data_IF_994847265055
#
_entry.id   IF_994847265055
#
_cell.length_a   1.000
_cell.length_b   1.000
_cell.length_c   1.000
_cell.angle_alpha   90.00
_cell.angle_beta   90.00
_cell.angle_gamma   90.00
#
_symmetry.space_group_name_H-M   'P 1'
#
loop_
_entity.id
_entity.type
_entity.pdbx_description
1 polymer ?
#
# COMPACT_ATOMS: atom_id res chain seq x y z
N UNK A 1 -5.97 -17.56 6.63
CA UNK A 1 -6.55 -18.72 5.27
C UNK A 1 -5.12 -19.36 4.68
N UNK A 2 -5.21 -20.71 4.30
CA UNK A 2 -4.11 -21.39 3.73
C UNK A 2 -3.49 -20.90 2.68
N UNK A 3 -4.30 -20.53 1.56
CA UNK A 3 -3.87 -19.56 0.15
C UNK A 3 -4.84 -18.72 0.01
N UNK A 4 -3.99 -17.46 -0.09
CA UNK A 4 -4.66 -16.27 -0.27
C UNK A 4 -3.56 -15.39 0.00
N UNK A 5 -3.49 -14.29 -1.35
CA UNK A 5 -2.87 -13.31 -1.70
C UNK A 5 -3.13 -11.52 -0.83
N UNK A 6 -2.57 -10.95 -0.24
CA UNK A 6 -2.97 -9.76 0.82
C UNK A 6 -3.85 -8.80 -0.41
N UNK A 7 -4.61 -7.98 0.27
CA UNK A 7 -5.43 -6.89 -0.71
C UNK A 7 -4.21 -5.84 -0.86
N UNK A 8 -4.65 -5.41 -2.03
CA UNK A 8 -4.00 -4.17 -2.22
C UNK A 8 -4.86 -2.58 -1.54
N UNK A 9 -3.61 -1.62 -0.91
CA UNK A 9 -3.85 -0.69 0.47
C UNK A 9 -4.76 0.02 -0.80
N UNK A 10 -5.47 1.06 0.32
CA UNK A 10 -6.35 2.19 -0.15
C UNK A 10 -5.52 3.05 -0.94
N UNK A 11 -5.54 3.40 -1.80
CA UNK A 11 -4.94 5.08 -2.80
C UNK A 11 -5.57 6.15 -2.61
N UNK A 12 -5.32 6.80 -2.13
CA UNK A 12 -5.55 8.28 -1.25
C UNK A 12 -5.62 9.28 -3.10
N UNK A 13 -6.93 9.51 -2.62
CA UNK A 13 -7.89 10.34 -3.55
C UNK A 13 -6.13 11.80 -3.80
N UNK A 14 -6.08 12.49 -5.09
CA UNK A 14 -5.17 13.40 -5.08
C UNK A 14 -5.30 14.62 -4.45
N UNK A 15 -6.67 15.14 -3.89
CA UNK A 15 -7.53 15.32 -3.00
C UNK A 15 -6.63 15.71 -1.00
N UNK A 16 -6.56 14.07 -1.35
CA UNK A 16 -6.16 14.06 0.38
C UNK A 16 -5.07 14.55 0.44
N UNK A 17 -4.22 14.62 2.33
CA UNK A 17 -3.03 14.58 2.09
C UNK A 17 -2.89 13.72 3.50
N UNK A 18 -3.77 12.72 3.35
CA UNK A 18 -3.21 11.64 4.31
C UNK A 18 -2.24 10.87 3.10
N UNK A 19 -1.21 9.87 3.80
CA UNK A 19 -0.61 8.60 3.43
C UNK A 19 -1.24 7.64 3.10
N UNK A 20 -0.84 7.10 1.78
CA UNK A 20 -1.57 5.72 0.88
C UNK A 20 -1.61 4.57 2.09
N UNK A 21 -3.00 3.76 2.07
CA UNK A 21 -2.98 2.36 2.79
C UNK A 21 -2.14 1.38 2.72
N UNK A 22 -1.78 1.05 3.84
CA UNK A 22 -1.01 0.01 3.78
C UNK A 22 -1.43 -1.15 3.25
N UNK A 23 -0.87 -1.96 2.64
CA UNK A 23 -1.11 -3.05 1.85
C UNK A 23 -1.27 -4.69 3.03
N UNK A 24 -2.38 -5.20 2.30
CA UNK A 24 -3.06 -6.20 3.67
C UNK A 24 -1.75 -7.61 3.31
N UNK A 25 -1.34 -7.99 4.48
CA UNK A 25 -0.90 -9.30 4.65
C UNK A 25 -1.65 -10.71 3.88
N UNK A 26 -0.68 -11.18 3.45
CA UNK A 26 -1.09 -12.38 2.44
C UNK A 26 -1.49 -13.60 3.84
N UNK A 27 -2.19 -14.61 3.94
CA UNK A 27 -1.95 -16.06 4.97
C UNK A 27 -0.96 -16.76 4.97
N UNK A 28 -1.51 -18.06 4.43
CA UNK A 28 -0.22 -18.99 4.71
C UNK A 28 1.08 -18.78 3.58
N UNK A 29 0.09 -19.48 2.43
CA UNK A 29 0.66 -18.71 1.36
C UNK A 29 -0.20 -18.26 0.35
N UNK A 30 1.07 -16.72 0.09
CA UNK A 30 0.67 -16.01 -0.85
C UNK A 30 1.56 -14.13 -0.77
N UNK A 31 1.02 -13.71 -1.70
CA UNK A 31 1.88 -12.50 -1.63
C UNK A 31 1.05 -11.79 -0.87
N UNK A 32 2.32 -10.64 -0.13
CA UNK A 32 1.42 -9.12 0.30
C UNK A 32 0.68 -8.56 -0.36
N UNK A 33 -0.03 -7.79 -0.30
CA UNK A 33 -0.74 -6.80 -1.33
C UNK A 33 0.01 -5.45 -1.17
N UNK A 34 -0.52 -4.95 -2.17
CA UNK A 34 0.62 -3.24 -2.39
C UNK A 34 0.27 -2.29 -1.53
N UNK A 35 0.93 -1.24 -1.57
CA UNK A 35 0.77 -0.31 -0.27
C UNK A 35 -0.13 0.69 -1.53
N UNK A 36 -1.02 1.44 -0.71
CA UNK A 36 -1.90 2.13 -1.82
C UNK A 36 -0.86 3.96 -2.26
N UNK A 37 -1.31 4.61 -2.60
CA UNK A 37 -0.80 5.87 -3.55
C UNK A 37 -0.81 6.86 -2.10
N UNK A 38 0.27 7.72 -1.98
CA UNK A 38 -0.51 9.13 -0.59
C UNK A 38 -1.20 10.09 -1.85
N UNK A 39 -1.62 11.04 -0.88
CA UNK A 39 -2.73 12.52 -0.82
C UNK A 39 -1.54 13.57 -1.64
N UNK A 40 -2.07 14.37 -1.70
CA UNK A 40 -1.03 15.46 -2.48
C UNK A 40 0.31 16.04 -0.90
N UNK A 41 1.20 15.58 -1.52
CA UNK A 41 2.53 16.28 -0.51
C UNK A 41 2.89 15.06 0.60
N UNK A 42 1.76 13.50 0.30
CA UNK A 42 1.83 12.88 1.74
C UNK A 42 2.66 11.18 1.39
N UNK A 43 3.41 10.50 2.05
CA UNK A 43 4.00 9.35 1.47
C UNK A 43 2.78 7.88 0.88
N UNK A 44 3.06 7.34 -0.14
CA UNK A 44 2.41 5.97 -0.37
C UNK A 44 2.85 5.00 0.82
N UNK A 45 1.73 4.18 0.96
CA UNK A 45 1.73 3.03 2.19
C UNK A 45 2.70 1.80 1.83
N UNK A 46 2.82 1.31 3.16
CA UNK A 46 3.44 0.44 3.16
C UNK A 46 2.98 -1.11 2.30
N UNK A 47 3.68 -1.68 1.91
CA UNK A 47 3.40 -2.77 1.26
C UNK A 47 3.15 -3.94 1.99
N UNK A 48 2.10 -4.68 1.90
CA UNK A 48 1.76 -6.05 2.76
C UNK A 48 2.88 -6.94 3.08
N UNK A 49 2.64 -7.52 4.57
CA UNK A 49 3.68 -9.01 4.43
C UNK A 49 2.98 -10.01 3.55
N UNK A 50 4.08 -11.06 2.83
CA UNK A 50 3.82 -12.25 2.31
C UNK A 50 3.49 -13.44 3.01
N UNK A 51 2.98 -14.57 3.10
CA UNK A 51 2.31 -15.66 3.60
C UNK A 51 3.72 -16.27 4.24
N UNK A 52 3.09 -16.66 4.99
CA UNK A 52 4.15 -17.32 6.80
C UNK A 52 5.31 -18.26 6.20
N UNK A 53 4.41 -19.14 5.16
CA UNK A 53 5.33 -20.45 4.62
C UNK A 53 6.11 -20.37 3.02
N UNK A 54 5.22 -19.36 2.11
CA UNK A 54 5.41 -19.04 0.64
C UNK A 54 4.53 -18.05 0.41
N UNK A 55 5.83 -17.11 -0.19
CA UNK A 55 5.50 -15.89 -0.77
C UNK A 55 5.86 -14.38 -0.47
N UNK A 56 6.24 -13.52 -0.96
CA UNK A 56 6.91 -12.54 -1.35
C UNK A 56 6.26 -11.24 -0.73
N UNK A 57 6.70 -10.08 0.37
CA UNK A 57 6.21 -9.13 0.43
C UNK A 57 5.13 -8.08 -0.80
N UNK A 58 4.38 -7.10 -0.56
CA UNK A 58 3.57 -6.70 -1.62
C UNK A 58 4.60 -5.21 -1.44
N UNK A 59 4.50 -4.72 -2.57
CA UNK A 59 5.61 -3.42 -2.93
C UNK A 59 5.01 -2.09 -2.33
N UNK A 60 5.44 -1.02 -1.58
CA UNK A 60 4.85 0.30 -1.41
C UNK A 60 4.74 1.06 -2.24
N UNK A 61 2.99 1.41 -1.77
CA UNK A 61 2.79 2.69 -2.82
C UNK A 61 3.88 3.91 -2.96
N UNK A 62 3.42 4.60 -4.12
CA UNK A 62 4.25 5.30 -4.50
C UNK A 62 3.47 7.01 -3.66
N UNK A 63 4.46 7.66 -3.41
CA UNK A 63 4.36 9.17 -2.92
C UNK A 63 3.07 10.10 -3.53
N UNK A 64 1.98 10.63 -3.09
CA UNK A 64 0.77 11.31 -3.96
C UNK A 64 1.87 12.78 -4.61
N UNK A 65 0.90 13.49 -5.39
CA UNK A 65 1.84 14.55 -6.29
C UNK A 65 2.09 15.69 -5.76
N UNK A 66 2.90 16.54 -5.72
CA UNK A 66 3.63 17.51 -4.90
C UNK A 66 2.50 18.40 -4.63
N UNK A 67 1.77 19.06 -3.00
CA UNK A 67 1.00 19.80 -3.08
C UNK A 67 1.86 21.29 -3.42
N UNK A 68 1.17 22.07 -4.71
CA UNK A 68 1.84 23.00 -4.94
C UNK A 68 1.20 24.55 -3.95
N UNK A 69 2.95 24.75 -3.43
CA UNK A 69 2.46 25.66 -2.59
C UNK A 69 1.61 27.04 -2.85
N UNK A 70 0.37 27.38 -2.92
CA UNK A 70 -0.62 28.30 -3.33
C UNK A 70 0.38 29.70 -3.22
N UNK A 71 1.48 30.20 -3.79
CA UNK A 71 1.99 31.80 -4.13
C UNK A 71 0.82 32.52 -3.87
#
# INVERSE_FOLDING_TARGET
MLFGNGGDGYSQPASSTAPGGAGGAAGLIGNGGRGGTGGAGAAGGAGGQGGFWLGNGGAGGAGGPASRPSA
#
